data_IF_705856257072
#
_entry.id   IF_705856257072
#
_cell.length_a   1.000
_cell.length_b   1.000
_cell.length_c   1.000
_cell.angle_alpha   90.00
_cell.angle_beta   90.00
_cell.angle_gamma   90.00
#
_symmetry.space_group_name_H-M   'P 1'
#
loop_
_entity.id
_entity.type
_entity.pdbx_description
1 polymer ?
#
# COMPACT_ATOMS: atom_id res chain seq x y z
N UNK A 1 1.15 -11.07 -13.38
CA UNK A 1 2.07 -12.01 -12.48
C UNK A 1 1.59 -11.50 -11.45
N UNK A 2 1.89 -12.44 -10.17
CA UNK A 2 1.28 -11.99 -8.88
C UNK A 2 2.64 -11.38 -7.80
N UNK A 3 2.67 -10.33 -7.54
CA UNK A 3 3.56 -9.52 -6.50
C UNK A 3 3.00 -8.56 -5.08
N UNK A 4 3.97 -8.98 -4.17
CA UNK A 4 4.04 -8.53 -2.77
C UNK A 4 3.92 -6.79 -2.74
N UNK A 5 2.64 -6.73 -2.51
CA UNK A 5 2.40 -4.87 -2.20
C UNK A 5 3.04 -4.50 -0.91
N UNK A 6 2.33 -4.77 0.23
CA UNK A 6 2.77 -4.40 1.72
C UNK A 6 2.50 -5.57 2.45
N UNK A 7 2.97 -5.60 3.75
CA UNK A 7 2.92 -6.45 5.21
C UNK A 7 2.71 -5.98 6.35
N UNK A 8 2.14 -7.22 7.00
CA UNK A 8 2.16 -6.23 8.54
C UNK A 8 2.64 -5.80 9.29
N UNK A 9 2.92 -5.28 10.59
CA UNK A 9 4.28 -4.61 10.58
C UNK A 9 3.80 -3.35 11.44
N UNK A 10 5.01 -2.18 11.87
CA UNK A 10 5.22 -1.33 12.75
C UNK A 10 5.86 -0.54 11.28
N UNK A 11 5.08 0.52 11.33
CA UNK A 11 5.96 1.96 10.22
C UNK A 11 6.40 2.54 10.86
N UNK A 12 7.34 3.53 10.75
CA UNK A 12 7.82 5.04 11.08
C UNK A 12 7.62 5.39 10.11
N UNK A 13 6.38 6.67 10.27
CA UNK A 13 5.94 7.61 8.98
C UNK A 13 6.80 8.63 9.08
N UNK A 14 7.20 9.23 10.53
CA UNK A 14 7.78 10.54 10.46
C UNK A 14 7.93 11.94 9.87
N UNK A 15 8.70 11.11 8.31
CA UNK A 15 8.99 11.95 7.31
C UNK A 15 8.20 12.10 6.62
N UNK A 16 6.48 11.83 6.82
CA UNK A 16 5.90 12.35 5.72
C UNK A 16 5.13 13.33 6.52
N UNK A 17 4.96 13.13 8.00
CA UNK A 17 4.59 14.35 8.22
C UNK A 17 4.75 14.45 10.04
N UNK A 18 5.02 15.88 10.22
CA UNK A 18 5.74 16.14 11.81
C UNK A 18 4.39 15.48 12.83
N UNK A 19 3.22 15.08 12.32
CA UNK A 19 2.40 14.82 13.43
C UNK A 19 2.47 13.45 13.48
N UNK A 20 3.39 12.77 12.85
CA UNK A 20 3.37 11.03 13.01
C UNK A 20 4.52 11.09 14.19
N UNK A 21 4.43 11.07 15.22
CA UNK A 21 5.72 11.24 16.26
C UNK A 21 5.27 9.82 16.96
N UNK A 22 4.75 8.91 16.38
CA UNK A 22 5.04 7.35 17.09
C UNK A 22 4.81 6.31 15.42
N UNK A 23 5.13 5.07 15.75
CA UNK A 23 4.77 4.23 14.36
C UNK A 23 3.11 3.70 14.06
N UNK A 24 2.50 3.99 13.19
CA UNK A 24 1.33 3.06 12.67
C UNK A 24 1.59 1.72 12.63
N UNK A 25 0.97 0.91 13.21
CA UNK A 25 0.43 -0.35 12.99
C UNK A 25 -0.25 -0.71 12.31
N UNK A 26 0.13 -1.72 11.51
CA UNK A 26 -0.64 -2.25 10.37
C UNK A 26 -0.68 -3.75 10.56
N UNK A 27 -2.08 -4.67 10.88
CA UNK A 27 -2.71 -5.46 11.32
C UNK A 27 -3.06 -6.84 10.21
N UNK A 28 -3.20 -7.61 10.44
CA UNK A 28 -3.79 -8.57 9.87
C UNK A 28 -4.95 -7.88 9.29
N UNK A 29 -5.90 -7.76 9.88
CA UNK A 29 -7.67 -7.12 9.84
C UNK A 29 -7.40 -5.85 8.89
N UNK A 30 -6.52 -4.66 9.51
CA UNK A 30 -6.59 -3.51 8.20
C UNK A 30 -5.81 -4.27 7.11
N UNK A 31 -5.25 -5.40 6.65
CA UNK A 31 -4.71 -5.50 5.45
C UNK A 31 -6.01 -6.88 4.93
N UNK A 32 -6.68 -7.32 5.71
CA UNK A 32 -7.95 -7.99 5.09
C UNK A 32 -9.07 -6.97 4.38
N UNK A 33 -8.74 -6.12 5.22
CA UNK A 33 -10.24 -4.82 4.80
C UNK A 33 -9.66 -4.47 3.89
N UNK A 34 -8.08 -4.21 3.35
CA UNK A 34 -8.22 -3.60 2.27
C UNK A 34 -8.59 -4.90 0.96
N UNK A 35 -7.85 -6.04 1.03
CA UNK A 35 -8.14 -6.70 -0.26
C UNK A 35 -9.57 -7.41 -0.01
N UNK A 36 -10.55 -7.22 0.65
CA UNK A 36 -12.13 -7.38 0.70
C UNK A 36 -12.79 -5.96 0.24
N UNK A 37 -12.72 -4.83 0.62
CA UNK A 37 -13.53 -3.20 -0.15
C UNK A 37 -12.99 -3.17 -1.27
N UNK A 38 -11.71 -3.55 -2.24
CA UNK A 38 -11.24 -3.10 -3.54
C UNK A 38 -11.44 -4.23 -3.96
N UNK A 39 -12.83 -3.94 -5.04
CA UNK A 39 -13.68 -4.50 -5.75
C UNK A 39 -13.34 -4.41 -7.54
N UNK A 40 -12.47 -3.28 -8.06
CA UNK A 40 -12.36 -2.65 -8.90
C UNK A 40 -10.60 -2.57 -9.43
N UNK A 41 -9.93 -2.24 -10.54
CA UNK A 41 -8.79 -2.44 -11.04
C UNK A 41 -7.63 -0.98 -9.74
N UNK A 42 -7.03 -0.99 -9.47
CA UNK A 42 -6.10 -0.45 -9.25
C UNK A 42 -5.54 0.24 -10.02
N UNK A 43 -5.49 1.43 -10.22
CA UNK A 43 -4.02 2.87 -10.74
C UNK A 43 -2.73 2.61 -10.48
N UNK A 44 -2.05 1.95 -11.48
CA UNK A 44 -0.44 1.71 -11.32
C UNK A 44 -0.14 3.25 -12.32
N UNK A 45 0.77 4.18 -11.37
CA UNK A 45 1.50 5.01 -11.81
C UNK A 45 3.03 5.10 -12.08
N UNK A 46 3.57 5.98 -13.00
CA UNK A 46 5.13 5.92 -12.89
C UNK A 46 5.18 6.67 -11.39
N UNK A 47 6.05 6.55 -10.53
CA UNK A 47 6.04 7.25 -8.93
C UNK A 47 5.24 7.71 -8.89
N UNK A 48 4.64 8.55 -7.65
CA UNK A 48 3.16 9.19 -8.13
C UNK A 48 2.80 9.99 -8.99
N UNK A 49 3.51 10.59 -10.00
CA UNK A 49 2.93 11.39 -10.49
C UNK A 49 2.09 11.94 -11.72
N UNK A 50 0.62 10.58 -11.17
CA UNK A 50 -0.27 11.25 -12.01
C UNK A 50 0.22 10.22 -13.81
N UNK A 51 0.97 9.80 -13.52
CA UNK A 51 1.24 9.42 -15.14
C UNK A 51 0.73 7.84 -15.44
N UNK A 52 -0.62 7.81 -15.42
CA UNK A 52 -0.91 6.14 -15.38
C UNK A 52 0.02 5.17 -16.48
N UNK A 53 0.56 3.97 -16.31
CA UNK A 53 1.37 2.88 -16.57
C UNK A 53 0.46 1.38 -16.64
N UNK A 54 -0.24 1.40 -16.13
CA UNK A 54 -1.30 0.21 -16.35
C UNK A 54 -2.60 0.32 -14.91
N UNK A 55 -3.26 -0.97 -14.49
CA UNK A 55 -4.71 -1.42 -13.87
C UNK A 55 -3.72 -2.57 -12.77
N UNK A 56 -3.49 -2.45 -12.01
CA UNK A 56 -3.71 -3.86 -11.35
C UNK A 56 -4.77 -4.15 -10.91
N UNK A 57 -4.98 -5.82 -10.45
CA UNK A 57 -6.50 -6.50 -10.30
C UNK A 57 -5.68 -7.39 -8.99
N UNK A 58 -6.92 -7.85 -8.42
CA UNK A 58 -6.86 -9.01 -8.04
C UNK A 58 -6.10 -8.77 -6.29
N UNK A 59 -6.56 -7.37 -5.49
CA UNK A 59 -5.98 -7.34 -4.61
C UNK A 59 -6.18 -8.62 -3.48
N UNK A 60 -5.17 -9.51 -3.14
CA UNK A 60 -5.32 -10.54 -2.10
C UNK A 60 -4.51 -10.65 -1.23
N UNK A 61 -4.97 -10.92 0.33
CA UNK A 61 -4.22 -11.00 1.38
C UNK A 61 -4.00 -12.33 1.44
N UNK A 62 -2.48 -12.45 2.35
CA UNK A 62 -2.02 -14.09 2.43
C UNK A 62 -1.17 -13.88 3.17
N UNK A 63 -1.12 -15.10 3.98
CA UNK A 63 -0.12 -14.46 5.51
C UNK A 63 0.48 -13.86 5.67
N UNK A 64 -0.24 -12.77 6.10
CA UNK A 64 0.75 -11.39 6.65
C UNK A 64 0.69 -10.21 5.61
N UNK A 65 0.70 -10.62 4.46
CA UNK A 65 1.18 -9.73 3.09
C UNK A 65 -0.31 -9.48 2.16
N UNK A 66 0.07 -7.96 1.83
CA UNK A 66 -0.80 -8.21 0.57
C UNK A 66 -0.21 -7.97 -0.80
N UNK A 67 -1.01 -8.40 -1.95
CA UNK A 67 -0.56 -8.55 -3.09
C UNK A 67 -1.53 -8.52 -3.85
N UNK A 68 -0.76 -8.15 -5.37
CA UNK A 68 -1.76 -7.69 -6.17
C UNK A 68 -1.10 -8.41 -7.84
N UNK A 69 -1.86 -8.50 -8.64
CA UNK A 69 -1.52 -8.93 -9.71
C UNK A 69 -1.55 -7.50 -11.03
N UNK A 70 -0.07 -7.43 -11.41
CA UNK A 70 0.02 -6.26 -12.37
C UNK A 70 0.14 -7.01 -13.56
N UNK A 71 -0.15 -6.30 -14.78
CA UNK A 71 -0.17 -6.28 -16.36
C UNK A 71 1.12 -6.85 -16.77
N UNK A 72 1.14 -8.55 -17.45
CA UNK A 72 2.45 -8.82 -17.88
C UNK A 72 3.19 -7.48 -18.66
N UNK A 73 2.78 -6.79 -19.66
CA UNK A 73 3.94 -5.59 -20.36
C UNK A 73 3.93 -4.74 -19.58
N UNK A 74 3.82 -4.65 -18.40
CA UNK A 74 4.46 -3.64 -17.40
C UNK A 74 6.06 -3.74 -17.42
N UNK A 75 6.90 -2.72 -17.67
CA UNK A 75 8.35 -2.94 -17.46
C UNK A 75 8.34 -2.29 -16.14
N UNK A 76 8.63 -3.80 -15.02
CA UNK A 76 9.28 -3.64 -13.86
C UNK A 76 10.84 -3.99 -13.61
N UNK A 77 11.87 -4.07 -14.36
CA UNK A 77 13.10 -4.18 -14.25
C UNK A 77 13.69 -2.99 -13.46
N UNK A 78 14.38 -3.51 -12.32
CA UNK A 78 14.90 -2.46 -11.38
C UNK A 78 13.97 -1.81 -10.24
N UNK A 79 12.34 -1.73 -10.68
CA UNK A 79 11.46 -1.10 -9.74
C UNK A 79 10.62 -2.07 -8.66
N UNK A 80 9.98 -1.66 -8.45
CA UNK A 80 9.25 -2.04 -7.44
C UNK A 80 7.65 -1.37 -6.94
N UNK A 81 6.95 -1.90 -6.24
CA UNK A 81 5.69 -1.06 -6.09
C UNK A 81 5.73 -0.52 -4.82
N UNK A 82 4.90 0.50 -4.92
CA UNK A 82 4.69 1.87 -3.61
C UNK A 82 3.53 1.86 -3.37
N UNK A 83 2.42 1.25 -2.82
CA UNK A 83 1.11 2.02 -2.36
C UNK A 83 1.26 3.17 -1.85
N UNK A 84 0.11 3.85 -2.30
CA UNK A 84 -0.21 4.92 -1.07
C UNK A 84 -1.69 4.92 -0.97
N UNK A 85 -2.24 5.53 0.12
CA UNK A 85 -3.19 5.46 1.22
C UNK A 85 -3.46 6.28 1.71
N UNK A 86 -5.04 6.56 1.46
CA UNK A 86 -5.67 7.47 2.19
C UNK A 86 -6.21 6.89 3.77
N UNK A 87 -5.63 7.38 4.78
CA UNK A 87 -5.39 6.59 6.32
C UNK A 87 -5.82 7.63 7.05
N UNK A 88 -7.10 7.17 7.91
CA UNK A 88 -7.66 7.87 9.16
C UNK A 88 -7.17 6.90 10.42
N UNK A 89 -6.03 7.67 11.24
CA UNK A 89 -5.58 6.83 12.45
C UNK A 89 -6.07 7.50 13.35
N UNK A 90 -5.95 6.26 14.11
CA UNK A 90 -6.39 5.87 15.80
C UNK A 90 -5.36 6.16 16.91
N UNK A 91 -5.14 7.20 17.86
CA UNK A 91 -4.55 6.70 19.13
C UNK A 91 -4.24 5.29 19.99
N UNK A 92 -3.21 4.42 20.15
CA UNK A 92 -3.41 3.43 20.89
C UNK A 92 -2.21 3.61 22.17
N UNK A 93 -2.19 5.14 22.54
CA UNK A 93 -0.92 5.37 23.17
C UNK A 93 0.31 5.55 22.70
N UNK A 94 0.98 4.20 22.79
CA UNK A 94 2.74 4.40 22.40
C UNK A 94 2.60 4.00 20.64
N UNK A 95 1.45 3.70 19.94
CA UNK A 95 1.57 4.04 18.55
C UNK A 95 -0.27 4.44 18.05
N UNK A 96 0.05 4.66 16.43
CA UNK A 96 -1.07 4.69 16.09
C UNK A 96 -1.47 3.34 15.43
N UNK A 97 -2.61 3.41 15.57
CA UNK A 97 -3.53 1.99 14.75
C UNK A 97 -4.75 2.83 13.59
N UNK A 98 -5.34 1.82 12.56
CA UNK A 98 -5.75 2.04 11.47
C UNK A 98 -7.43 2.33 11.79
N UNK A 99 -7.54 3.45 11.81
CA UNK A 99 -9.44 3.45 12.07
C UNK A 99 -10.02 3.25 10.29
N UNK A 100 -9.95 4.26 9.60
CA UNK A 100 -10.53 3.67 7.71
C UNK A 100 -9.04 3.79 7.25
N UNK A 101 -8.84 3.11 6.00
CA UNK A 101 -8.79 3.26 5.27
C UNK A 101 -8.64 3.75 3.57
N UNK A 102 -7.93 4.06 2.75
CA UNK A 102 -8.12 3.41 0.78
C UNK A 102 -7.44 3.51 0.41
N UNK A 103 -6.86 2.68 -0.75
CA UNK A 103 -6.06 2.54 -1.27
C UNK A 103 -6.34 3.21 -2.92
N UNK A 104 -5.26 4.30 -3.06
CA UNK A 104 -5.61 4.86 -4.28
C UNK A 104 -5.26 5.07 -5.37
N UNK A 105 -3.24 4.21 -5.11
CA UNK A 105 -2.75 4.04 -6.49
C UNK A 105 -1.51 3.52 -6.04
N UNK A 106 -0.99 2.23 -6.89
CA UNK A 106 0.08 1.84 -6.75
C UNK A 106 1.17 2.63 -7.70
N UNK A 107 2.54 3.42 -6.93
CA UNK A 107 3.30 3.68 -7.62
C UNK A 107 4.49 2.34 -7.66
N UNK A 108 4.63 2.51 -9.54
CA UNK A 108 5.71 1.70 -10.51
C UNK A 108 6.69 2.81 -9.99
N UNK A 109 8.09 2.32 -8.89
CA UNK A 109 9.05 2.93 -9.04
C UNK A 109 10.61 2.28 -8.98
N UNK A 110 11.95 2.67 -9.00
CA UNK A 110 13.05 2.13 -8.58
C UNK A 110 13.60 2.21 -6.73
N UNK A 111 12.41 2.85 -6.16
CA UNK A 111 12.97 3.28 -4.92
C UNK A 111 11.65 3.42 -4.14
N UNK A 112 10.94 1.52 -3.66
CA UNK A 112 9.67 1.18 -3.42
C UNK A 112 9.57 1.50 -1.94
N UNK A 113 8.35 2.22 -1.49
CA UNK A 113 7.98 1.92 0.29
C UNK A 113 7.24 1.24 0.28
N UNK A 114 7.12 1.02 1.54
CA UNK A 114 6.05 0.20 2.32
C UNK A 114 5.48 1.45 2.79
N UNK A 115 3.71 1.56 1.94
CA UNK A 115 2.66 3.09 2.40
C UNK A 115 3.40 4.05 2.62
#
# INVERSE_FOLDING_TARGET
MRHELFEVGSYDYSDLDERLTKPVEWTEDDLKLIAENYRGGIPLTSEHDNIYVGIANNIEYDEGKLFLEIPDELDMEGKGLSPKVDVLLKDKGDSFGIDTMSLIDVGVTKHPRKI
#
